data_IF_383564964028
#
_entry.id   IF_383564964028
#
_cell.length_a   1.000
_cell.length_b   1.000
_cell.length_c   1.000
_cell.angle_alpha   90.00
_cell.angle_beta   90.00
_cell.angle_gamma   90.00
#
_symmetry.space_group_name_H-M   'P 1'
#
loop_
_entity.id
_entity.type
_entity.pdbx_description
1 polymer ?
#
# COMPACT_ATOMS: atom_id res chain seq x y z
N UNK A 1 4.04 -5.75 -6.09
CA UNK A 1 4.26 -6.46 -4.32
C UNK A 1 3.67 -7.79 -4.12
N UNK A 2 4.09 -9.23 -3.50
CA UNK A 2 3.76 -10.10 -3.28
C UNK A 2 3.24 -10.36 -1.98
N UNK A 3 2.38 -10.62 -1.58
CA UNK A 3 2.32 -11.20 0.06
C UNK A 3 2.79 -12.41 0.13
N UNK A 4 3.14 -13.47 0.92
CA UNK A 4 3.19 -14.55 1.35
C UNK A 4 2.80 -14.34 2.76
N UNK A 5 1.84 -15.32 3.20
CA UNK A 5 1.20 -15.93 4.00
C UNK A 5 0.84 -17.89 4.37
N UNK A 6 1.31 -18.17 3.21
CA UNK A 6 1.26 -19.84 3.24
C UNK A 6 3.00 -20.46 2.55
N UNK A 7 3.33 -21.02 3.47
CA UNK A 7 4.30 -22.20 3.25
C UNK A 7 5.11 -22.60 1.76
N UNK A 8 3.56 -22.87 1.18
CA UNK A 8 3.83 -23.60 -0.38
C UNK A 8 4.51 -22.05 -1.19
N UNK A 9 3.53 -21.00 -0.98
CA UNK A 9 4.10 -19.65 -1.85
C UNK A 9 5.35 -20.16 -1.37
N UNK A 10 6.21 -19.14 -0.28
CA UNK A 10 7.82 -19.51 0.03
C UNK A 10 8.58 -20.68 -0.72
N UNK A 11 8.02 -22.05 -0.83
CA UNK A 11 8.81 -23.29 -1.28
C UNK A 11 8.63 -22.70 -3.12
N UNK A 12 7.93 -22.36 -3.36
CA UNK A 12 7.55 -22.30 -5.01
C UNK A 12 7.91 -20.56 -5.65
N UNK A 13 8.64 -19.83 -4.69
CA UNK A 13 9.12 -18.52 -4.77
C UNK A 13 9.29 -18.19 -5.86
N UNK A 14 10.69 -18.77 -6.45
CA UNK A 14 11.64 -19.08 -7.72
C UNK A 14 10.61 -19.60 -9.04
N UNK A 15 9.43 -20.09 -8.83
CA UNK A 15 8.33 -20.55 -9.71
C UNK A 15 7.42 -19.23 -10.16
N UNK A 16 7.08 -18.64 -9.05
CA UNK A 16 6.12 -17.64 -8.72
C UNK A 16 6.79 -16.33 -9.60
N UNK A 17 7.88 -15.94 -9.35
CA UNK A 17 8.92 -14.59 -9.41
C UNK A 17 8.93 -15.08 -11.13
N UNK A 18 9.48 -16.35 -11.82
CA UNK A 18 9.61 -16.50 -13.17
C UNK A 18 8.24 -16.30 -14.01
N UNK A 19 7.20 -17.25 -13.48
CA UNK A 19 5.69 -16.55 -14.17
C UNK A 19 5.61 -15.20 -14.38
N UNK A 20 6.16 -14.79 -12.38
CA UNK A 20 5.76 -13.25 -13.41
C UNK A 20 6.60 -12.41 -13.82
N UNK A 21 7.81 -12.54 -14.50
CA UNK A 21 8.54 -11.75 -15.41
C UNK A 21 8.19 -12.23 -16.69
N UNK A 22 7.52 -13.85 -17.14
CA UNK A 22 7.65 -14.64 -17.85
C UNK A 22 5.83 -13.54 -18.65
N UNK A 23 5.19 -13.67 -17.62
CA UNK A 23 4.22 -13.05 -18.12
C UNK A 23 3.91 -11.12 -18.01
N UNK A 24 4.71 -10.38 -17.16
CA UNK A 24 4.63 -9.00 -17.17
C UNK A 24 5.97 -8.48 -18.01
N UNK A 25 6.85 -9.04 -17.93
CA UNK A 25 8.19 -8.33 -18.98
C UNK A 25 9.16 -8.67 -18.01
N UNK A 26 10.57 -8.61 -17.98
CA UNK A 26 11.44 -8.18 -17.66
C UNK A 26 11.91 -6.75 -16.64
N UNK A 27 11.17 -5.92 -16.99
CA UNK A 27 11.32 -4.42 -16.53
C UNK A 27 10.32 -4.02 -14.67
N UNK A 28 10.23 -5.33 -14.31
CA UNK A 28 9.24 -5.01 -13.25
C UNK A 28 10.53 -4.98 -11.85
N UNK A 29 9.69 -5.02 -10.99
CA UNK A 29 10.55 -4.73 -9.43
C UNK A 29 9.51 -5.93 -8.65
N UNK A 30 10.27 -6.86 -8.13
CA UNK A 30 9.28 -7.71 -7.27
C UNK A 30 10.10 -7.40 -5.55
N UNK A 31 8.65 -7.61 -4.94
CA UNK A 31 8.82 -7.08 -3.50
C UNK A 31 8.16 -8.03 -3.05
N UNK A 32 8.54 -8.74 -2.16
CA UNK A 32 8.34 -9.86 -1.10
C UNK A 32 8.05 -9.18 0.54
N UNK A 33 6.56 -9.76 0.86
CA UNK A 33 6.15 -9.31 2.15
C UNK A 33 5.88 -10.32 2.87
N UNK A 34 6.54 -10.86 3.45
CA UNK A 34 6.39 -11.83 4.95
C UNK A 34 5.52 -12.11 5.58
N UNK A 35 4.48 -12.67 5.74
CA UNK A 35 3.84 -13.02 7.24
C UNK A 35 4.13 -13.75 8.03
N UNK A 36 5.69 -12.81 8.67
CA UNK A 36 6.57 -14.10 9.43
C UNK A 36 5.38 -14.72 10.90
N UNK A 37 4.58 -13.83 11.21
CA UNK A 37 4.15 -14.64 12.21
C UNK A 37 3.17 -15.51 11.58
N UNK A 38 2.67 -16.12 11.10
CA UNK A 38 1.60 -16.80 10.92
C UNK A 38 2.42 -18.13 9.79
N UNK A 39 3.77 -17.65 9.22
CA UNK A 39 4.28 -18.61 8.49
C UNK A 39 5.46 -19.52 10.11
N UNK A 40 5.55 -18.76 10.81
CA UNK A 40 6.15 -19.92 12.01
C UNK A 40 5.36 -20.33 12.57
N UNK A 41 3.86 -19.98 12.67
CA UNK A 41 2.66 -21.11 13.04
C UNK A 41 2.51 -22.17 12.41
N UNK A 42 2.67 -22.39 11.09
CA UNK A 42 2.97 -23.07 9.68
C UNK A 42 4.41 -23.85 10.24
N UNK A 43 5.14 -23.52 10.95
CA UNK A 43 6.12 -24.46 10.82
C UNK A 43 7.39 -23.69 10.28
N UNK A 44 7.27 -23.09 9.62
CA UNK A 44 8.70 -22.24 9.34
C UNK A 44 9.36 -21.93 10.10
N UNK A 45 10.38 -21.95 10.30
CA UNK A 45 12.11 -21.76 10.95
C UNK A 45 11.71 -20.29 10.77
N UNK A 46 12.03 -19.23 11.55
CA UNK A 46 12.81 -18.03 11.38
C UNK A 46 13.68 -17.31 10.56
N UNK A 47 13.42 -17.10 9.53
CA UNK A 47 14.75 -15.95 8.53
C UNK A 47 15.49 -15.75 9.41
N UNK A 48 15.83 -14.83 10.14
CA UNK A 48 16.80 -13.99 11.09
C UNK A 48 17.43 -12.83 10.34
N UNK A 49 16.45 -11.29 10.50
CA UNK A 49 16.99 -10.26 9.72
C UNK A 49 15.83 -9.47 8.82
N UNK A 50 15.02 -9.38 8.34
CA UNK A 50 14.15 -8.60 7.74
C UNK A 50 12.74 -8.88 8.56
N UNK A 51 11.88 -7.82 9.18
CA UNK A 51 10.98 -7.28 9.12
C UNK A 51 9.84 -7.68 7.78
N UNK A 52 10.01 -9.13 7.24
CA UNK A 52 8.93 -9.59 6.48
C UNK A 52 9.45 -9.20 5.19
N UNK A 53 10.52 -8.45 4.66
CA UNK A 53 10.31 -7.69 3.21
C UNK A 53 11.80 -8.25 2.94
N UNK A 54 11.50 -8.91 1.77
CA UNK A 54 13.04 -9.14 1.08
C UNK A 54 12.87 -8.71 -0.40
N UNK A 55 13.98 -7.98 -0.41
CA UNK A 55 14.43 -7.90 -1.74
C UNK A 55 14.81 -8.75 -3.09
N UNK A 56 14.61 -8.72 -3.99
CA UNK A 56 15.71 -9.86 -4.73
C UNK A 56 17.55 -9.63 -4.91
N UNK A 57 17.90 -8.76 -4.22
CA UNK A 57 18.94 -8.52 -4.46
C UNK A 57 19.75 -8.62 -2.57
N UNK A 58 19.14 -8.95 -1.64
CA UNK A 58 19.44 -9.52 -0.08
C UNK A 58 19.97 -10.62 0.16
N UNK A 59 19.57 -11.32 -0.86
CA UNK A 59 20.05 -13.15 -0.19
C UNK A 59 21.16 -13.47 0.37
N UNK A 60 22.34 -12.33 -0.14
CA UNK A 60 23.68 -12.53 0.43
C UNK A 60 24.12 -11.25 1.42
N UNK A 61 22.97 -10.52 1.65
CA UNK A 61 23.68 -9.62 2.93
C UNK A 61 22.74 -9.67 4.29
N UNK A 62 23.12 -10.38 5.26
CA UNK A 62 22.97 -10.31 6.45
C UNK A 62 23.32 -9.07 7.26
N UNK A 63 22.46 -8.62 7.66
CA UNK A 63 22.09 -7.19 8.59
C UNK A 63 21.65 -6.24 7.82
N UNK A 64 21.18 -5.99 6.80
CA UNK A 64 20.96 -4.25 6.34
C UNK A 64 19.44 -4.71 5.98
N UNK A 65 18.49 -3.92 6.99
CA UNK A 65 17.26 -3.31 6.39
C UNK A 65 17.46 -1.93 5.77
N UNK A 66 17.45 -2.31 4.01
CA UNK A 66 17.14 -1.56 3.63
C UNK A 66 16.04 -1.02 3.59
N UNK A 67 15.66 0.31 3.99
CA UNK A 67 14.14 1.00 4.11
C UNK A 67 13.68 1.37 2.61
N UNK A 68 12.60 0.41 2.62
CA UNK A 68 11.80 0.35 1.08
C UNK A 68 11.40 2.30 1.01
N UNK A 69 11.83 2.04 -0.15
CA UNK A 69 10.72 3.81 -0.59
C UNK A 69 9.85 3.91 -1.23
N UNK A 70 9.33 4.57 -0.71
CA UNK A 70 8.05 4.92 -1.41
C UNK A 70 7.50 4.80 -2.69
N UNK A 71 6.53 3.88 -3.02
CA UNK A 71 5.81 3.54 -4.27
C UNK A 71 4.85 4.37 -4.67
N UNK A 72 5.18 5.51 -5.53
CA UNK A 72 3.47 6.17 -6.47
C UNK A 72 2.64 5.14 -7.08
N UNK A 73 1.48 4.89 -6.70
CA UNK A 73 0.38 4.46 -7.12
C UNK A 73 -0.12 5.55 -8.32
N UNK A 74 -1.19 5.15 -8.90
CA UNK A 74 -1.59 5.73 -9.63
C UNK A 74 -2.70 5.04 -9.80
N UNK A 75 -4.70 6.25 -9.24
CA UNK A 75 -5.27 4.77 -9.38
C UNK A 75 -6.92 5.73 -9.72
N UNK A 76 -7.34 6.09 -11.12
CA UNK A 76 -8.63 7.16 -11.74
C UNK A 76 -8.01 8.90 -11.55
N UNK A 77 -6.90 8.32 -12.33
CA UNK A 77 -5.93 10.15 -12.15
C UNK A 77 -5.07 10.60 -10.70
N UNK A 78 -5.88 10.11 -9.73
CA UNK A 78 -5.17 9.90 -8.32
C UNK A 78 -3.54 9.41 -7.95
N UNK A 79 -3.19 10.16 -7.52
CA UNK A 79 -1.72 9.61 -7.12
C UNK A 79 -1.91 9.14 -5.88
N UNK A 80 -1.06 7.76 -5.14
CA UNK A 80 -1.21 8.06 -4.14
C UNK A 80 0.28 7.63 -3.62
N UNK A 81 1.09 7.76 -2.49
CA UNK A 81 2.39 7.02 -2.01
C UNK A 81 1.65 6.33 -1.21
N UNK A 82 2.48 5.07 -1.32
CA UNK A 82 1.72 3.57 -0.60
C UNK A 82 3.16 3.66 0.12
N UNK A 83 3.60 3.41 1.61
CA UNK A 83 5.01 2.65 2.40
C UNK A 83 4.19 0.91 2.42
N UNK A 84 5.29 0.46 1.66
CA UNK A 84 5.47 -0.93 1.32
C UNK A 84 5.05 -1.50 2.97
N UNK A 85 6.51 -1.47 3.42
CA UNK A 85 6.63 -1.63 5.09
C UNK A 85 5.82 -1.74 5.64
N UNK A 86 5.28 -0.59 6.33
CA UNK A 86 4.46 -0.16 7.46
C UNK A 86 2.92 0.06 7.51
N UNK A 87 2.45 -0.48 6.10
CA UNK A 87 0.96 -0.38 5.86
C UNK A 87 0.50 -1.44 5.97
N UNK A 88 -0.49 -0.91 6.41
CA UNK A 88 -1.80 -2.57 6.35
C UNK A 88 -2.09 -3.56 5.03
N UNK A 89 -1.95 -4.38 4.93
CA UNK A 89 -2.33 -5.02 3.65
C UNK A 89 -0.96 -5.11 3.31
N UNK A 90 -1.21 -4.55 1.59
CA UNK A 90 0.06 -3.93 0.66
C UNK A 90 0.40 -2.23 0.77
N UNK A 91 -0.38 -1.43 1.99
CA UNK A 91 -0.09 -0.02 1.93
C UNK A 91 -1.32 0.71 1.11
N UNK A 92 -1.75 -0.50 0.39
CA UNK A 92 -2.79 0.53 -0.46
C UNK A 92 -4.02 -0.45 -0.64
N UNK A 93 -5.45 -0.40 -0.47
CA UNK A 93 -6.53 -1.12 -0.62
C UNK A 93 -7.19 -0.89 -2.13
N UNK A 94 -6.37 -1.91 -3.23
CA UNK A 94 -6.78 -1.87 -4.44
C UNK A 94 -8.20 -2.14 -4.72
N UNK A 95 -8.99 -3.27 -3.60
CA UNK A 95 -9.89 -3.55 -3.72
C UNK A 95 -10.92 -2.21 -3.31
N UNK A 96 -10.76 -1.35 -2.71
CA UNK A 96 -11.73 -0.10 -2.94
C UNK A 96 -11.62 0.54 -4.04
N UNK A 97 -11.49 0.70 -5.33
CA UNK A 97 -10.60 1.38 -5.92
C UNK A 97 -12.77 2.10 -7.12
N UNK A 98 -13.49 1.09 -6.93
CA UNK A 98 -14.87 1.71 -7.41
C UNK A 98 -15.09 2.38 -6.31
N UNK A 99 -15.39 1.81 -5.34
CA UNK A 99 -15.82 2.79 -4.19
C UNK A 99 -15.47 4.16 -4.23
N UNK A 100 -14.05 4.56 -3.78
CA UNK A 100 -13.68 5.56 -4.00
C UNK A 100 -14.09 6.69 -5.00
N UNK A 101 -14.22 5.59 -6.57
CA UNK A 101 -14.47 6.73 -8.12
C UNK A 101 -16.12 7.01 -7.38
N UNK A 102 -16.63 6.01 -7.03
CA UNK A 102 -18.43 6.29 -6.70
C UNK A 102 -18.35 7.64 -5.84
N UNK A 103 -17.41 8.05 -4.73
CA UNK A 103 -17.52 8.52 -3.82
C UNK A 103 -17.56 9.89 -4.30
N UNK A 104 -16.38 10.02 -5.08
CA UNK A 104 -15.41 11.51 -6.20
C UNK A 104 -17.37 11.68 -6.83
N UNK A 105 -17.96 10.71 -7.32
CA UNK A 105 -18.58 10.82 -8.21
C UNK A 105 -19.89 12.01 -7.63
N UNK A 106 -20.44 11.28 -6.42
CA UNK A 106 -21.42 11.99 -5.53
C UNK A 106 -20.84 13.25 -4.62
N UNK A 107 -20.08 13.59 -4.54
CA UNK A 107 -19.31 14.48 -3.57
C UNK A 107 -19.33 16.14 -3.50
N UNK A 108 -19.61 15.98 -5.16
CA UNK A 108 -20.12 17.90 -5.22
C UNK A 108 -20.68 18.13 -4.71
N UNK A 109 -20.50 19.84 -4.36
CA UNK A 109 -21.21 20.82 -3.61
C UNK A 109 -21.56 19.87 -1.70
N UNK A 110 -20.98 19.10 -1.66
CA UNK A 110 -20.93 18.39 -0.07
C UNK A 110 -20.53 18.45 1.02
N UNK A 111 -20.65 18.79 2.33
CA UNK A 111 -19.68 18.17 3.50
C UNK A 111 -19.63 16.79 3.48
N UNK A 112 -18.28 16.55 3.97
CA UNK A 112 -18.24 14.89 3.64
C UNK A 112 -17.25 14.70 4.91
N UNK A 113 -17.52 13.74 6.02
CA UNK A 113 -16.87 12.90 6.74
C UNK A 113 -16.15 11.29 6.52
N UNK A 114 -14.90 11.52 6.52
CA UNK A 114 -14.21 10.12 6.35
C UNK A 114 -13.74 9.98 7.46
N UNK A 115 -14.41 8.92 8.34
CA UNK A 115 -13.67 8.17 9.68
C UNK A 115 -13.17 6.85 9.23
N UNK A 116 -12.21 6.86 9.89
CA UNK A 116 -10.80 5.81 9.42
C UNK A 116 -10.43 6.09 8.60
N UNK A 117 -10.03 6.96 7.90
CA UNK A 117 -9.21 7.46 6.57
C UNK A 117 -8.19 6.64 6.30
N UNK A 118 -7.66 6.37 7.14
CA UNK A 118 -6.31 5.61 7.11
C UNK A 118 -5.28 6.82 6.01
N UNK A 119 -4.81 5.86 4.86
CA UNK A 119 -4.04 7.02 3.95
C UNK A 119 -4.90 8.41 3.27
N UNK A 120 -5.77 8.82 3.29
CA UNK A 120 -6.42 9.70 3.11
C UNK A 120 -7.60 9.24 1.06
N UNK A 121 -7.66 7.93 1.12
CA UNK A 121 -8.17 7.25 -0.17
C UNK A 121 -9.00 8.11 -0.56
N UNK A 122 -10.47 7.57 -0.15
CA UNK A 122 -11.37 8.78 -0.22
C UNK A 122 -12.20 9.91 0.39
N UNK A 123 -11.26 10.54 1.39
CA UNK A 123 -11.21 11.45 2.12
C UNK A 123 -10.98 12.47 0.34
N UNK A 124 -9.60 12.32 -0.28
CA UNK A 124 -8.68 12.73 -1.17
C UNK A 124 -9.83 12.48 -2.57
N UNK A 125 -10.47 11.21 -2.77
CA UNK A 125 -11.85 11.22 -4.12
C UNK A 125 -12.91 12.19 -4.01
N UNK A 126 -13.06 12.34 -2.62
CA UNK A 126 -14.40 13.32 -2.15
C UNK A 126 -13.81 14.69 -2.93
N UNK A 127 -12.49 15.17 -2.49
CA UNK A 127 -11.84 16.51 -2.52
C UNK A 127 -12.11 17.00 -3.99
N UNK A 128 -11.51 15.46 -5.13
CA UNK A 128 -11.32 15.93 -6.18
C UNK A 128 -12.52 15.31 -6.72
N UNK A 129 -13.59 15.02 -6.25
CA UNK A 129 -14.96 15.14 -6.42
C UNK A 129 -16.10 16.68 -6.38
N UNK A 130 -15.39 17.65 -5.94
CA UNK A 130 -15.62 19.24 -5.88
C UNK A 130 -16.46 18.92 -4.46
N UNK A 131 -16.03 18.35 -3.32
CA UNK A 131 -16.79 18.52 -1.96
C UNK A 131 -16.60 19.97 -1.67
N UNK A 132 -18.01 20.65 -0.71
CA UNK A 132 -17.17 21.69 -0.26
C UNK A 132 -16.02 21.40 1.41
N UNK A 133 -16.09 20.43 1.68
CA UNK A 133 -15.56 20.55 2.87
C UNK A 133 -15.24 18.45 2.89
N UNK A 134 -13.81 18.28 3.13
CA UNK A 134 -13.45 17.22 4.05
C UNK A 134 -13.01 17.14 5.01
N UNK A 135 -13.65 16.16 6.35
CA UNK A 135 -12.84 16.13 7.20
C UNK A 135 -12.69 14.77 7.69
N UNK A 136 -11.15 14.26 7.37
CA UNK A 136 -10.10 12.89 7.81
C UNK A 136 -9.89 12.60 8.79
N UNK A 137 -10.43 11.88 9.73
CA UNK A 137 -9.78 11.21 10.94
C UNK A 137 -9.77 9.82 11.05
N UNK A 138 -8.71 9.34 11.85
CA UNK A 138 -7.90 8.29 11.93
C UNK A 138 -7.56 8.20 13.43
N UNK A 139 -7.16 7.23 13.85
CA UNK A 139 -6.76 6.84 15.50
C UNK A 139 -5.04 6.66 15.23
N UNK A 140 -4.64 6.83 13.76
CA UNK A 140 -3.15 6.30 13.60
C UNK A 140 -2.75 8.02 13.42
N UNK A 141 -1.40 7.86 13.95
CA UNK A 141 -0.89 9.79 13.35
C UNK A 141 0.24 9.19 12.37
N UNK A 142 0.56 8.32 11.85
CA UNK A 142 1.34 7.68 10.64
C UNK A 142 0.25 7.74 9.14
N UNK A 143 -1.11 7.32 9.69
CA UNK A 143 -2.13 7.07 8.68
C UNK A 143 -2.54 8.56 8.45
N UNK A 144 -2.91 8.85 9.23
CA UNK A 144 -2.71 10.92 8.72
C UNK A 144 -1.98 11.48 8.50
N UNK A 145 -0.52 11.34 8.72
CA UNK A 145 0.65 11.56 8.00
C UNK A 145 0.65 11.53 6.67
N UNK A 146 0.26 10.21 6.49
CA UNK A 146 -0.20 9.80 5.04
C UNK A 146 -0.82 10.33 4.24
N UNK A 147 -1.67 10.50 4.88
CA UNK A 147 -3.11 11.37 4.27
C UNK A 147 -2.57 12.40 3.56
N UNK A 148 -2.29 13.26 4.56
CA UNK A 148 -1.66 14.77 3.98
C UNK A 148 -0.62 14.69 2.66
N UNK A 149 0.13 13.55 3.37
CA UNK A 149 1.27 13.41 1.62
C UNK A 149 0.21 13.56 0.26
N UNK A 150 -0.78 12.10 0.83
CA UNK A 150 -1.39 12.18 -0.66
C UNK A 150 -2.21 13.62 -0.86
N UNK A 151 -2.70 14.50 -0.07
CA UNK A 151 -3.76 15.19 -0.40
C UNK A 151 -2.67 17.00 -0.80
N UNK A 152 -1.19 16.63 -0.60
CA UNK A 152 -0.83 17.73 -0.88
C UNK A 152 0.14 17.31 -2.73
N UNK A 153 -0.08 15.76 -2.69
CA UNK A 153 0.60 15.25 -4.07
C UNK A 153 -0.57 15.40 -5.21
N UNK A 154 -2.00 15.64 -4.88
CA UNK A 154 -2.70 15.73 -5.77
C UNK A 154 -3.50 16.82 -5.63
N UNK A 155 -2.90 18.09 -5.24
CA UNK A 155 -2.96 19.37 -5.09
C UNK A 155 -4.88 19.42 -4.43
N UNK A 156 -5.15 18.88 -3.91
CA UNK A 156 -6.35 18.80 -3.56
C UNK A 156 -6.76 19.88 -2.65
N UNK A 157 -8.06 20.76 -2.81
CA UNK A 157 -8.16 21.84 -2.48
C UNK A 157 -9.02 21.59 -0.45
N UNK A 158 -7.95 21.07 0.30
CA UNK A 158 -9.08 20.46 1.38
C UNK A 158 -7.90 21.04 2.67
N UNK A 159 -8.85 21.48 3.48
CA UNK A 159 -7.75 21.85 5.02
C UNK A 159 -8.36 20.59 5.77
N UNK A 160 -6.96 19.64 6.00
CA UNK A 160 -7.13 18.89 7.20
C UNK A 160 -6.72 19.16 8.34
#
# INVERSE_FOLDING_TARGET
>A
MIQSSAIWVELHKEVIEKALIDIMGTNIKLLWRRAVARLSQDGLQEMKGTNGIVLPDDEDREGTTQKVEPITVIENDIRFEVQPEDGQKTGFYCDQRDNRQFVRSISRGKDVLDTYCYSGGFSISAALGGANRVVAVDSSATAISAACTNLKLNDAPIQV
#
